data_IF_302961014416
#
_entry.id   IF_302961014416
#
_cell.length_a   1.000
_cell.length_b   1.000
_cell.length_c   1.000
_cell.angle_alpha   90.00
_cell.angle_beta   90.00
_cell.angle_gamma   90.00
#
_symmetry.space_group_name_H-M   'P 1'
#
loop_
_entity.id
_entity.type
_entity.pdbx_description
1 polymer ?
#
# COMPACT_ATOMS: atom_id res chain seq x y z
N UNK A 1 -5.07 -16.09 -14.89
CA UNK A 1 -5.61 -15.37 -14.62
C UNK A 1 -6.30 -14.84 -15.21
N UNK A 2 -7.44 -14.23 -15.06
CA UNK A 2 -8.61 -13.36 -16.45
C UNK A 2 -7.99 -11.73 -15.81
N UNK A 3 -7.91 -11.00 -16.70
CA UNK A 3 -7.29 -9.35 -16.64
C UNK A 3 -8.37 -9.21 -15.04
N UNK A 4 -9.53 -8.98 -15.50
CA UNK A 4 -10.47 -8.58 -14.56
C UNK A 4 -10.38 -9.27 -13.35
N UNK A 5 -10.09 -10.74 -12.84
CA UNK A 5 -9.80 -10.94 -11.61
C UNK A 5 -8.55 -11.20 -11.33
N UNK A 6 -7.49 -10.42 -12.14
CA UNK A 6 -5.77 -10.05 -11.34
C UNK A 6 -6.40 -8.96 -10.52
N UNK A 7 -6.83 -7.54 -11.79
CA UNK A 7 -7.37 -6.70 -10.60
C UNK A 7 -8.08 -6.95 -9.26
N UNK A 8 -9.36 -7.80 -9.63
CA UNK A 8 -9.61 -7.83 -8.14
C UNK A 8 -8.98 -8.41 -6.72
N UNK A 9 -7.97 -9.40 -7.27
CA UNK A 9 -7.57 -9.82 -6.38
C UNK A 9 -6.19 -9.11 -5.87
N UNK A 10 -5.44 -8.19 -6.89
CA UNK A 10 -4.62 -7.31 -6.40
C UNK A 10 -5.66 -5.91 -5.16
N UNK A 11 -6.61 -5.32 -6.02
CA UNK A 11 -7.56 -4.41 -5.09
C UNK A 11 -7.60 -5.11 -3.67
N UNK A 12 -7.90 -6.04 -3.83
CA UNK A 12 -8.76 -6.75 -2.07
C UNK A 12 -7.69 -6.91 -1.35
N UNK A 13 -6.76 -7.62 -2.10
CA UNK A 13 -5.30 -7.68 -1.17
C UNK A 13 -4.77 -6.34 -0.58
N UNK A 14 -4.56 -5.12 -1.37
CA UNK A 14 -4.30 -4.02 -0.58
C UNK A 14 -4.97 -3.73 -0.24
N UNK A 15 -6.22 -3.67 -0.28
CA UNK A 15 -7.13 -3.57 1.01
C UNK A 15 -7.26 -3.90 2.03
N UNK A 16 -7.27 -5.69 2.16
CA UNK A 16 -6.98 -5.89 3.50
C UNK A 16 -6.06 -5.77 3.96
N UNK A 17 -4.40 -5.38 3.22
CA UNK A 17 -3.52 -5.28 4.28
C UNK A 17 -3.50 -3.99 4.96
N UNK A 18 -4.33 -2.89 4.18
CA UNK A 18 -4.26 -1.36 4.47
C UNK A 18 -5.27 -1.84 6.13
N UNK A 19 -6.31 -2.25 5.83
CA UNK A 19 -7.00 -2.45 7.01
C UNK A 19 -6.77 -3.41 8.46
N UNK A 20 -5.88 -4.45 8.30
CA UNK A 20 -4.67 -4.96 9.07
C UNK A 20 -4.20 -4.10 9.42
N UNK A 21 -3.11 -3.47 8.79
CA UNK A 21 -2.16 -2.54 9.60
C UNK A 21 -2.52 -1.86 10.05
N UNK A 22 -3.97 -0.89 9.79
CA UNK A 22 -4.67 0.02 10.81
C UNK A 22 -5.13 -0.64 11.86
N UNK A 23 -5.28 -2.06 11.98
CA UNK A 23 -5.69 -3.01 13.82
C UNK A 23 -4.37 -3.12 14.28
N UNK A 24 -2.98 -3.30 13.88
CA UNK A 24 -2.10 -3.43 14.16
C UNK A 24 -1.47 -2.25 15.17
N UNK A 25 -1.55 -1.23 14.11
CA UNK A 25 -0.12 -0.24 14.57
C UNK A 25 -1.88 1.29 15.19
N UNK A 26 -2.88 1.20 16.03
CA UNK A 26 -4.06 1.80 17.05
C UNK A 26 -2.77 2.34 17.90
N UNK A 27 -1.29 1.71 18.39
CA UNK A 27 -1.06 1.88 19.60
C UNK A 27 0.01 3.25 19.42
N UNK A 28 0.57 3.60 18.04
CA UNK A 28 1.69 3.92 17.90
C UNK A 28 0.98 5.23 17.30
N UNK A 29 -0.49 5.38 17.03
CA UNK A 29 -0.87 6.68 16.53
C UNK A 29 -0.46 6.92 14.84
N UNK A 30 -0.29 5.45 13.92
CA UNK A 30 0.23 5.89 12.56
C UNK A 30 -1.29 5.58 12.03
N UNK A 31 -1.33 6.09 10.63
CA UNK A 31 -2.72 5.66 9.87
C UNK A 31 -2.21 5.28 8.47
N UNK A 32 -2.50 4.61 8.05
CA UNK A 32 -2.78 4.03 6.95
C UNK A 32 -3.64 4.42 5.57
N UNK A 33 -3.48 4.70 4.50
CA UNK A 33 -5.03 5.56 4.03
C UNK A 33 -6.09 6.19 4.71
N UNK A 34 -5.11 7.47 5.10
CA UNK A 34 -6.13 8.70 6.03
C UNK A 34 -7.19 9.11 5.43
N UNK A 35 -8.26 8.61 5.96
CA UNK A 35 -9.49 10.03 5.42
C UNK A 35 -9.29 11.14 6.04
N UNK A 36 -9.60 12.24 5.58
CA UNK A 36 -10.01 13.32 5.69
C UNK A 36 -8.02 14.30 5.58
N UNK A 37 -7.52 13.93 4.23
CA UNK A 37 -6.67 15.03 3.69
C UNK A 37 -7.12 15.88 3.18
N UNK A 38 -5.77 17.08 4.08
CA UNK A 38 -6.41 18.17 2.91
C UNK A 38 -5.39 19.13 2.40
N UNK A 39 -5.32 19.78 1.77
CA UNK A 39 -4.32 20.61 1.44
C UNK A 39 -3.53 21.92 2.19
N UNK A 40 -2.80 21.91 2.88
CA UNK A 40 -2.72 23.67 3.74
C UNK A 40 -1.03 24.07 3.49
N UNK A 41 -1.06 25.66 3.66
CA UNK A 41 0.37 26.36 3.32
C UNK A 41 -0.02 27.53 1.98
N UNK A 42 0.62 28.67 2.56
CA UNK A 42 0.14 29.82 1.20
C UNK A 42 1.43 29.73 0.38
N UNK A 43 2.77 28.72 0.33
CA UNK A 43 3.42 29.09 -0.87
C UNK A 43 4.34 27.46 -1.16
N UNK A 44 3.87 26.54 -0.10
CA UNK A 44 3.97 24.97 -0.71
C UNK A 44 2.89 23.83 -0.57
N UNK A 45 1.65 23.99 -0.91
CA UNK A 45 0.84 22.98 -0.73
C UNK A 45 1.18 21.44 -0.48
N UNK A 46 0.88 21.23 0.88
CA UNK A 46 1.42 20.09 2.19
C UNK A 46 -0.22 19.21 2.09
N UNK A 47 -0.37 18.08 1.80
CA UNK A 47 -1.18 17.28 1.95
C UNK A 47 -0.95 17.08 4.03
N UNK A 48 -2.41 17.15 4.69
CA UNK A 48 -2.27 16.87 5.63
C UNK A 48 -3.52 16.17 6.28
N UNK A 49 -3.40 15.48 7.34
CA UNK A 49 -4.45 14.67 8.29
C UNK A 49 -4.75 15.31 9.54
N UNK A 50 -6.19 15.60 9.14
CA UNK A 50 -6.60 16.15 10.60
C UNK A 50 -7.03 15.20 11.64
N UNK A 51 -6.89 14.72 12.73
CA UNK A 51 -7.75 14.11 13.24
C UNK A 51 -9.28 14.15 13.75
N UNK A 52 -10.08 14.34 13.28
CA UNK A 52 -11.25 15.13 13.79
C UNK A 52 -11.82 15.24 15.36
N UNK A 53 -11.51 14.04 16.64
CA UNK A 53 -11.63 13.51 17.26
C UNK A 53 -10.58 14.00 18.40
N UNK A 54 -9.62 14.38 17.41
CA UNK A 54 -8.21 15.51 18.33
C UNK A 54 -8.24 16.48 18.30
N UNK A 55 -7.57 17.79 19.18
CA UNK A 55 -7.24 19.05 19.23
C UNK A 55 -6.48 19.40 17.99
N UNK A 56 -6.94 20.21 17.00
CA UNK A 56 -6.13 20.64 15.81
C UNK A 56 -4.58 20.35 15.64
N UNK A 57 -4.48 19.51 15.29
CA UNK A 57 -3.19 18.78 15.19
C UNK A 57 -3.52 17.76 14.07
N UNK A 58 -2.50 18.55 13.34
CA UNK A 58 -2.16 18.16 11.80
C UNK A 58 -0.82 17.20 11.28
N UNK A 59 -1.10 16.32 11.27
CA UNK A 59 -0.07 15.70 10.62
C UNK A 59 0.31 15.33 9.12
N UNK A 60 1.74 15.64 8.89
CA UNK A 60 2.07 15.25 7.14
C UNK A 60 1.39 13.73 6.72
N UNK A 61 0.73 13.72 5.43
CA UNK A 61 0.77 12.70 4.72
C UNK A 61 2.07 12.66 4.16
N UNK A 62 2.49 10.90 4.23
CA UNK A 62 3.45 10.56 2.98
C UNK A 62 3.18 9.98 2.24
N UNK A 63 2.90 10.14 0.97
CA UNK A 63 2.92 8.90 -0.21
C UNK A 63 4.02 7.90 -0.06
N UNK A 64 3.90 6.59 0.36
CA UNK A 64 4.81 5.58 -0.42
C UNK A 64 4.51 4.61 -1.57
N UNK A 65 5.37 5.13 -2.48
CA UNK A 65 5.30 4.17 -3.98
C UNK A 65 5.63 2.75 -3.50
N UNK A 66 4.97 2.00 -4.64
CA UNK A 66 5.08 0.40 -4.64
C UNK A 66 5.40 0.50 -6.12
N UNK A 67 6.54 -0.16 -6.56
CA UNK A 67 7.00 -0.82 -8.03
C UNK A 67 7.05 -2.12 -7.61
N UNK A 68 6.18 -3.13 -8.36
CA UNK A 68 5.88 -4.87 -7.93
C UNK A 68 6.26 -5.28 -8.99
N UNK A 69 6.97 -6.10 -9.67
CA UNK A 69 6.62 -7.12 -10.59
C UNK A 69 6.28 -8.20 -10.04
N UNK A 70 4.71 -8.68 -10.39
CA UNK A 70 4.25 -9.95 -9.73
C UNK A 70 4.22 -10.85 -11.10
N UNK A 71 4.97 -12.08 -10.70
CA UNK A 71 4.46 -13.37 -11.39
C UNK A 71 3.73 -14.27 -10.94
N UNK A 72 2.86 -14.67 -12.14
CA UNK A 72 1.98 -15.92 -11.72
C UNK A 72 2.74 -16.74 -11.61
N UNK A 73 2.69 -17.21 -9.88
CA UNK A 73 3.65 -18.72 -9.68
C UNK A 73 2.17 -20.08 -10.17
N UNK A 74 1.83 -20.65 -10.75
CA UNK A 74 1.53 -21.89 -11.02
C UNK A 74 1.70 -23.08 -9.47
N UNK A 75 0.95 -22.84 -8.73
CA UNK A 75 1.47 -23.85 -7.64
C UNK A 75 1.25 -25.32 -7.80
N UNK A 76 1.71 -26.38 -7.74
CA UNK A 76 2.03 -27.53 -8.29
C UNK A 76 1.22 -28.58 -7.44
N UNK A 77 0.91 -27.92 -6.45
CA UNK A 77 0.28 -29.07 -5.27
C UNK A 77 -1.14 -29.21 -5.16
N UNK A 78 -1.97 -28.46 -6.26
CA UNK A 78 -3.21 -28.88 -6.64
C UNK A 78 -4.44 -28.15 -5.66
N UNK A 79 -3.92 -27.25 -4.94
CA UNK A 79 -4.42 -26.07 -3.55
C UNK A 79 -4.56 -25.05 -4.74
N UNK A 80 -5.67 -24.97 -5.13
CA UNK A 80 -6.18 -23.43 -6.11
C UNK A 80 -5.74 -22.79 -4.69
N UNK A 81 -4.59 -21.80 -4.79
CA UNK A 81 -4.18 -20.35 -4.14
C UNK A 81 -3.23 -19.66 -5.58
N UNK A 82 -3.74 -18.15 -5.56
CA UNK A 82 -2.41 -17.41 -6.50
C UNK A 82 -0.96 -17.11 -5.14
N UNK A 83 -0.22 -17.56 -5.43
CA UNK A 83 0.73 -17.23 -4.13
C UNK A 83 1.59 -15.75 -5.21
N UNK A 84 1.09 -14.71 -4.63
CA UNK A 84 2.32 -13.49 -5.35
C UNK A 84 3.59 -13.65 -4.64
N UNK A 85 4.34 -13.51 -5.41
CA UNK A 85 5.81 -13.41 -5.30
C UNK A 85 5.90 -12.20 -5.33
N UNK A 86 6.46 -11.18 -4.51
CA UNK A 86 6.98 -9.96 -4.17
C UNK A 86 8.52 -9.97 -4.95
N UNK A 87 8.83 -9.99 -5.81
CA UNK A 87 10.10 -10.18 -6.63
C UNK A 87 10.64 -8.34 -6.16
N UNK A 88 11.76 -8.27 -5.13
CA UNK A 88 12.78 -7.15 -4.62
C UNK A 88 13.73 -6.92 -5.99
N UNK A 89 13.48 -5.16 -6.07
CA UNK A 89 13.97 -5.31 -7.85
C UNK A 89 15.56 -4.71 -7.30
N UNK A 90 16.23 -5.96 -6.93
CA UNK A 90 17.75 -5.68 -6.46
C UNK A 90 18.29 -7.10 -7.24
N UNK A 91 18.93 -6.71 -8.58
CA UNK A 91 19.61 -7.88 -9.26
C UNK A 91 19.45 -9.30 -9.16
N UNK A 92 18.67 -9.36 -9.96
CA UNK A 92 19.09 -11.10 -10.57
C UNK A 92 18.72 -11.39 -11.98
N UNK A 93 19.11 -11.11 -12.65
CA UNK A 93 18.79 -11.50 -14.22
C UNK A 93 18.31 -13.34 -14.05
N UNK A 94 17.31 -13.56 -13.93
CA UNK A 94 16.87 -14.54 -14.49
C UNK A 94 15.85 -14.73 -15.09
N UNK A 95 16.61 -15.10 -16.62
CA UNK A 95 16.08 -15.53 -18.05
C UNK A 95 14.61 -16.50 -17.94
N UNK A 96 13.77 -16.29 -17.78
CA UNK A 96 12.66 -17.13 -17.73
C UNK A 96 11.14 -16.04 -18.42
N UNK A 97 10.73 -16.75 -19.43
CA UNK A 97 9.63 -15.91 -20.22
C UNK A 97 8.32 -15.83 -19.09
N UNK A 98 8.54 -15.78 -18.19
CA UNK A 98 7.07 -15.72 -17.11
C UNK A 98 6.56 -14.15 -17.48
N UNK A 99 5.28 -14.04 -17.97
CA UNK A 99 4.16 -13.08 -18.13
C UNK A 99 4.84 -12.22 -16.17
N UNK A 100 5.61 -11.22 -16.60
CA UNK A 100 6.01 -10.47 -15.57
C UNK A 100 5.12 -9.45 -15.78
N UNK A 101 3.76 -9.21 -15.04
CA UNK A 101 2.95 -8.34 -14.79
C UNK A 101 3.64 -7.07 -13.79
N UNK A 102 3.92 -5.76 -13.96
CA UNK A 102 4.25 -4.85 -13.10
C UNK A 102 2.77 -4.18 -12.66
N UNK A 103 3.09 -3.71 -11.37
CA UNK A 103 1.57 -3.12 -10.88
C UNK A 103 2.56 -1.92 -9.66
N UNK A 104 2.10 -0.62 -9.95
CA UNK A 104 3.05 0.50 -10.26
C UNK A 104 1.46 1.47 -8.74
N UNK A 105 1.31 1.17 -7.60
CA UNK A 105 0.32 2.37 -6.69
C UNK A 105 1.47 3.29 -5.54
N UNK A 106 0.47 4.00 -4.97
CA UNK A 106 1.02 4.70 -3.88
C UNK A 106 0.15 4.58 -2.90
N UNK A 107 0.29 4.22 -1.28
CA UNK A 107 -0.17 4.15 -0.29
C UNK A 107 -0.03 5.62 0.62
N UNK A 108 -0.78 6.36 0.94
CA UNK A 108 -0.52 7.30 2.13
C UNK A 108 -0.72 7.07 3.46
N UNK A 109 -0.11 7.84 4.02
CA UNK A 109 0.69 7.29 5.24
C UNK A 109 0.67 8.64 6.42
N UNK A 110 0.20 8.59 7.58
CA UNK A 110 0.26 9.05 8.81
C UNK A 110 1.36 8.67 9.65
N UNK A 111 2.42 8.56 9.64
CA UNK A 111 3.50 8.16 10.74
C UNK A 111 3.05 8.65 12.25
N UNK A 112 2.64 9.33 12.79
CA UNK A 112 2.19 9.51 14.18
C UNK A 112 1.36 10.70 13.74
N UNK A 113 0.01 10.43 14.67
CA UNK A 113 -0.92 11.46 15.17
C UNK A 113 -0.66 12.06 16.47
N UNK A 114 0.15 11.48 17.13
CA UNK A 114 0.77 12.47 18.70
C UNK A 114 2.56 13.19 18.56
N UNK A 115 2.54 14.21 18.82
CA UNK A 115 3.93 14.72 19.09
C UNK A 115 4.91 14.04 19.98
N UNK A 116 5.86 13.50 19.27
CA UNK A 116 6.95 13.15 20.43
C UNK A 116 7.38 14.21 21.33
#
# INVERSE_FOLDING_TARGET
MELKDFIKATITGIVSAVNELNEELKETGAVVDPHYGRFTGNEISKMVYSNPNKSKQESLIHEIEFNLTVSEMNRTDGKAGVAIKVIDAGISNKTGTESQNTVKFSIPVVYSTEPK
#
